data_IF_712437979076
#
_entry.id   IF_712437979076
#
_cell.length_a   1.000
_cell.length_b   1.000
_cell.length_c   1.000
_cell.angle_alpha   90.00
_cell.angle_beta   90.00
_cell.angle_gamma   90.00
#
_symmetry.space_group_name_H-M   'P 1'
#
loop_
_entity.id
_entity.type
_entity.pdbx_description
1 polymer ?
#
# COMPACT_ATOMS: atom_id res chain seq x y z
N UNK A 1 2.38 4.58 -6.05
CA UNK A 1 2.10 3.61 -6.52
C UNK A 1 0.43 3.62 -6.52
N UNK A 2 -0.45 4.03 -7.27
CA UNK A 2 -1.95 4.47 -7.16
C UNK A 2 -2.57 2.53 -7.03
N UNK A 3 -2.50 2.16 -5.75
CA UNK A 3 -2.69 1.12 -4.84
C UNK A 3 -3.98 0.78 -4.30
N UNK A 4 -5.02 0.23 -4.12
CA UNK A 4 -6.36 0.15 -3.21
C UNK A 4 -6.01 0.11 -1.63
N UNK A 5 -4.91 -0.57 -1.46
CA UNK A 5 -3.88 -0.26 -0.13
C UNK A 5 -3.62 0.86 0.24
N UNK A 6 -2.92 1.76 -0.40
CA UNK A 6 -2.58 2.85 -0.30
C UNK A 6 -3.35 4.34 -0.24
N UNK A 7 -4.31 4.03 -0.52
CA UNK A 7 -5.60 4.96 -0.50
C UNK A 7 -6.32 4.39 1.04
N UNK A 8 -6.22 3.11 1.14
CA UNK A 8 -6.96 2.56 2.58
C UNK A 8 -6.19 3.20 3.57
N UNK A 9 -4.62 3.12 4.03
CA UNK A 9 -3.59 3.28 4.53
C UNK A 9 -3.65 5.05 4.76
N UNK A 10 -4.28 5.77 3.39
CA UNK A 10 -4.39 7.21 3.82
C UNK A 10 -2.68 7.54 2.96
N UNK A 11 -1.16 6.52 2.39
CA UNK A 11 -0.72 7.37 2.13
C UNK A 11 -0.19 7.93 1.04
N UNK A 12 -1.58 7.31 -0.23
CA UNK A 12 -2.04 8.22 -1.15
C UNK A 12 -3.14 8.82 -1.52
N UNK A 13 -3.89 9.56 -2.40
CA UNK A 13 -5.29 9.92 -2.53
C UNK A 13 -5.26 9.95 -4.06
N UNK A 14 -6.75 9.96 -5.05
CA UNK A 14 -6.77 10.07 -5.96
C UNK A 14 -7.86 11.30 -6.16
N UNK A 15 -7.74 11.74 -7.52
CA UNK A 15 -8.27 13.17 -7.43
C UNK A 15 -8.82 13.66 -8.65
N UNK A 16 -8.37 12.32 -9.65
CA UNK A 16 -9.09 12.47 -10.95
C UNK A 16 -8.16 13.57 -11.60
N UNK A 17 -8.63 14.05 -12.64
CA UNK A 17 -7.84 14.78 -14.00
C UNK A 17 -8.50 16.40 -14.29
N UNK A 18 -8.98 16.79 -13.07
CA UNK A 18 -9.94 18.14 -12.74
C UNK A 18 -8.62 19.16 -12.38
N UNK A 19 -7.78 20.19 -13.21
CA UNK A 19 -7.35 21.22 -12.50
C UNK A 19 -7.20 21.32 -11.00
N UNK A 20 -8.33 21.81 -10.75
CA UNK A 20 -8.61 22.58 -9.43
C UNK A 20 -8.65 21.35 -8.29
N UNK A 21 -8.72 20.28 -8.43
CA UNK A 21 -8.62 18.99 -7.45
C UNK A 21 -7.34 18.57 -7.76
N UNK A 22 -6.35 18.54 -8.39
CA UNK A 22 -5.12 17.72 -8.64
C UNK A 22 -4.44 19.33 -7.49
N UNK A 23 -4.73 20.11 -7.72
CA UNK A 23 -3.80 21.58 -6.98
C UNK A 23 -4.12 21.18 -5.44
N UNK A 24 -5.84 21.07 -5.26
CA UNK A 24 -5.72 21.13 -3.97
C UNK A 24 -5.34 19.69 -3.37
N UNK A 25 -5.25 18.21 -3.56
CA UNK A 25 -4.60 17.30 -3.38
C UNK A 25 -3.54 17.38 -3.23
N UNK A 26 -2.24 18.42 -4.29
CA UNK A 26 -1.18 17.99 -3.87
C UNK A 26 -0.74 19.16 -2.40
N UNK A 27 -1.50 20.27 -2.15
CA UNK A 27 -1.85 21.16 -1.18
C UNK A 27 -2.33 20.06 0.17
N UNK A 28 -3.13 19.39 0.14
CA UNK A 28 -3.25 18.46 1.18
C UNK A 28 -2.23 17.33 1.51
N UNK A 29 -1.30 17.06 0.71
CA UNK A 29 -0.31 15.98 1.12
C UNK A 29 0.74 16.53 1.15
N UNK A 30 1.14 17.91 0.63
CA UNK A 30 2.02 18.37 1.37
C UNK A 30 1.79 18.89 2.93
N UNK A 31 0.64 19.05 3.15
CA UNK A 31 0.23 19.31 4.70
C UNK A 31 0.19 18.41 5.79
N UNK A 32 0.23 16.78 5.09
CA UNK A 32 0.06 16.23 5.97
C UNK A 32 0.91 15.51 6.54
N UNK A 33 0.74 14.75 7.76
CA UNK A 33 1.87 13.99 8.70
C UNK A 33 2.36 12.83 7.87
N UNK A 34 3.64 12.56 7.82
CA UNK A 34 3.59 11.26 6.55
C UNK A 34 4.19 9.84 7.79
N UNK A 35 2.94 9.54 8.17
CA UNK A 35 2.59 8.61 9.45
C UNK A 35 1.60 7.47 8.97
N UNK A 36 2.02 6.87 8.50
CA UNK A 36 0.81 5.97 7.44
C UNK A 36 1.52 4.56 7.81
N UNK A 37 0.58 3.35 7.58
CA UNK A 37 1.21 1.98 7.82
C UNK A 37 1.45 1.44 6.68
N UNK A 38 2.83 0.36 6.54
CA UNK A 38 3.20 -0.22 5.27
C UNK A 38 1.96 -1.35 5.00
N UNK A 39 1.10 -1.27 3.80
CA UNK A 39 0.28 -2.31 4.13
C UNK A 39 1.14 -3.60 3.30
N UNK A 40 1.97 -3.52 2.69
CA UNK A 40 3.07 -4.93 1.72
C UNK A 40 3.69 -5.51 2.63
N UNK A 41 2.96 -5.88 3.98
CA UNK A 41 4.00 -6.50 4.93
C UNK A 41 5.23 -6.23 5.92
N UNK A 42 5.96 -7.07 6.25
CA UNK A 42 7.30 -7.20 6.92
C UNK A 42 8.64 -7.08 6.15
N UNK A 43 8.48 -6.93 4.89
CA UNK A 43 9.50 -8.09 4.25
C UNK A 43 9.88 -9.19 4.45
N UNK A 44 9.07 -9.96 4.72
CA UNK A 44 9.14 -11.41 4.83
C UNK A 44 8.63 -12.46 4.14
N UNK A 45 8.07 -11.94 2.90
CA UNK A 45 7.36 -12.22 2.05
C UNK A 45 7.58 -13.80 1.42
N UNK A 46 8.75 -13.47 1.17
CA UNK A 46 9.30 -14.32 0.12
C UNK A 46 9.78 -15.55 0.85
N UNK A 47 10.66 -15.16 2.25
CA UNK A 47 11.21 -16.06 3.38
C UNK A 47 9.62 -17.43 3.70
N UNK A 48 8.83 -16.76 4.01
CA UNK A 48 7.92 -17.11 4.19
C UNK A 48 6.84 -18.07 3.18
N UNK A 49 6.77 -17.64 1.65
CA UNK A 49 6.63 -18.47 0.47
C UNK A 49 7.78 -19.87 0.44
N UNK A 50 8.33 -19.68 0.35
CA UNK A 50 9.53 -20.69 0.01
C UNK A 50 9.71 -21.55 1.05
N UNK A 51 9.37 -21.27 2.46
CA UNK A 51 9.19 -22.07 3.74
C UNK A 51 7.79 -22.83 3.97
N UNK A 52 7.03 -22.36 3.10
CA UNK A 52 5.82 -23.30 2.52
C UNK A 52 5.76 -24.12 1.38
N UNK A 53 6.07 -23.58 0.58
CA UNK A 53 6.42 -24.81 -0.62
C UNK A 53 7.40 -25.72 -0.15
N UNK A 54 8.23 -25.59 0.39
CA UNK A 54 9.14 -26.98 1.09
C UNK A 54 8.39 -27.46 1.90
N UNK A 55 7.49 -27.25 2.76
CA UNK A 55 6.58 -28.10 3.97
C UNK A 55 5.92 -29.21 2.81
N UNK A 56 6.62 -30.45 3.47
CA UNK A 56 5.49 -31.71 2.58
C UNK A 56 4.44 -31.08 2.93
N UNK A 57 3.76 -31.87 1.85
CA UNK A 57 1.90 -31.84 1.80
C UNK A 57 2.10 -32.55 2.61
N UNK A 58 1.03 -33.02 3.53
CA UNK A 58 0.38 -33.68 4.06
C UNK A 58 -0.95 -33.83 3.07
N UNK A 59 -0.98 -34.97 2.51
CA UNK A 59 -2.08 -35.75 1.75
C UNK A 59 -3.09 -36.00 2.82
N UNK A 60 -4.48 -35.45 3.48
CA UNK A 60 -5.04 -35.76 3.83
C UNK A 60 -5.93 -36.83 2.82
#
# INVERSE_FOLDING_TARGET
>A
MESPETLEVGSNVLVGVNRIFILDGVKSQLSKERIWQNPFGDGNAGSRIVKLLMQPQTLD
#
